data_IF_714904986509
#
_entry.id   IF_714904986509
#
_cell.length_a   1.000
_cell.length_b   1.000
_cell.length_c   1.000
_cell.angle_alpha   90.00
_cell.angle_beta   90.00
_cell.angle_gamma   90.00
#
_symmetry.space_group_name_H-M   'P 1'
#
loop_
_entity.id
_entity.type
_entity.pdbx_description
1 polymer ?
#
# COMPACT_ATOMS: atom_id res chain seq x y z
N UNK A 1 -8.17 -8.96 -20.52
CA UNK A 1 -7.41 -9.75 -19.98
C UNK A 1 -6.08 -8.80 -20.35
N UNK A 2 -6.18 -8.30 -21.68
CA UNK A 2 -4.77 -7.38 -22.06
C UNK A 2 -4.33 -5.96 -20.73
N UNK A 3 -5.49 -5.29 -20.69
CA UNK A 3 -5.16 -4.36 -19.53
C UNK A 3 -4.77 -4.95 -18.43
N UNK A 4 -5.07 -5.92 -17.83
CA UNK A 4 -4.32 -6.32 -16.30
C UNK A 4 -3.13 -6.58 -16.97
N UNK A 5 -2.27 -7.45 -17.98
CA UNK A 5 -1.04 -7.56 -18.19
C UNK A 5 -0.26 -6.00 -18.19
N UNK A 6 -0.78 -5.63 -18.83
CA UNK A 6 -0.11 -3.87 -19.45
C UNK A 6 -0.08 -3.26 -17.51
N UNK A 7 -1.16 -3.09 -17.05
CA UNK A 7 -1.23 -2.87 -15.58
C UNK A 7 -0.04 -3.49 -14.40
N UNK A 8 0.16 -4.81 -14.94
CA UNK A 8 0.78 -5.00 -14.21
C UNK A 8 2.77 -5.12 -14.54
N UNK A 9 2.84 -5.07 -15.89
CA UNK A 9 4.60 -4.46 -16.02
C UNK A 9 4.41 -3.07 -15.76
N UNK A 10 3.18 -2.19 -15.85
CA UNK A 10 3.69 -0.69 -15.43
C UNK A 10 3.37 -0.96 -13.81
N UNK A 11 3.05 -1.65 -12.88
CA UNK A 11 3.41 -1.77 -11.51
C UNK A 11 5.09 -2.28 -11.42
N UNK A 12 5.67 -3.22 -12.15
CA UNK A 12 6.92 -3.71 -12.07
C UNK A 12 7.89 -2.74 -12.09
N UNK A 13 7.80 -1.75 -13.28
CA UNK A 13 8.52 -0.44 -13.60
C UNK A 13 8.99 0.29 -12.19
N UNK A 14 8.40 0.20 -11.13
CA UNK A 14 8.61 1.35 -10.19
C UNK A 14 8.23 2.56 -10.15
N UNK A 15 7.15 2.88 -10.86
CA UNK A 15 6.74 4.20 -11.47
C UNK A 15 5.40 4.30 -10.84
N UNK A 16 4.34 3.61 -10.56
CA UNK A 16 3.01 3.41 -9.76
C UNK A 16 2.98 2.45 -8.79
N UNK A 17 2.22 2.75 -7.88
CA UNK A 17 1.58 2.35 -6.48
C UNK A 17 -0.26 1.88 -6.86
N UNK A 18 -0.24 0.33 -7.01
CA UNK A 18 -1.76 0.15 -7.30
C UNK A 18 -2.22 -0.79 -5.75
N UNK A 19 -3.38 -0.88 -4.94
CA UNK A 19 -4.33 -1.50 -4.78
C UNK A 19 -5.51 -1.88 -4.82
N UNK A 20 -5.88 -3.25 -4.67
CA UNK A 20 -7.27 -3.91 -4.71
C UNK A 20 -8.40 -4.01 -3.66
N UNK A 21 -9.10 -3.18 -3.63
CA UNK A 21 -10.13 -3.84 -2.35
C UNK A 21 -10.79 -5.45 -2.72
N UNK A 22 -11.02 -6.06 -2.29
CA UNK A 22 -11.92 -7.39 -2.13
C UNK A 22 -12.36 -7.34 -1.07
N UNK A 23 -13.83 -7.76 -0.96
CA UNK A 23 -14.79 -8.26 0.37
C UNK A 23 -15.66 -9.43 -0.50
N UNK A 24 -15.81 -10.11 0.45
CA UNK A 24 -16.53 -11.38 0.41
C UNK A 24 -16.25 -12.03 -0.98
N UNK A 25 -15.02 -11.74 -1.75
CA UNK A 25 -15.04 -12.52 -2.89
C UNK A 25 -15.06 -11.53 -4.40
N UNK A 26 -15.82 -10.38 -3.69
CA UNK A 26 -16.14 -9.53 -4.59
C UNK A 26 -15.20 -8.06 -4.87
N UNK A 27 -14.62 -7.90 -6.16
CA UNK A 27 -13.82 -6.19 -6.44
C UNK A 27 -14.44 -5.26 -5.67
N UNK A 28 -14.42 -4.28 -5.25
CA UNK A 28 -15.23 -3.73 -4.90
C UNK A 28 -14.65 -1.84 -4.72
N UNK A 29 -13.22 -2.27 -5.15
CA UNK A 29 -12.73 -0.80 -5.62
C UNK A 29 -11.14 -1.47 -5.94
N UNK A 30 -10.66 -0.72 -7.22
CA UNK A 30 -9.06 -0.51 -7.95
C UNK A 30 -8.92 0.92 -7.82
N UNK A 31 -7.52 1.08 -7.36
CA UNK A 31 -7.22 2.61 -7.09
C UNK A 31 -5.66 2.13 -7.51
N UNK A 32 -5.38 3.35 -8.59
CA UNK A 32 -4.07 2.86 -8.92
C UNK A 32 -3.48 4.52 -8.58
N UNK A 33 -1.78 5.10 -8.17
CA UNK A 33 -1.61 6.23 -8.63
C UNK A 33 0.30 6.21 -9.40
N UNK A 34 0.46 7.14 -9.43
CA UNK A 34 1.91 7.16 -10.08
C UNK A 34 2.60 8.18 -8.80
N UNK A 35 3.87 7.42 -8.54
CA UNK A 35 5.15 7.53 -7.32
C UNK A 35 5.21 8.93 -7.76
N UNK A 36 5.52 9.97 -6.87
CA UNK A 36 5.42 11.49 -6.84
C UNK A 36 7.34 11.40 -6.91
N UNK A 37 7.69 12.68 -7.13
CA UNK A 37 9.16 12.77 -7.77
C UNK A 37 10.18 12.59 -6.56
N UNK A 38 9.21 13.13 -5.45
CA UNK A 38 10.36 12.69 -3.89
C UNK A 38 9.61 11.55 -3.39
N UNK A 39 9.00 10.06 -4.12
CA UNK A 39 8.88 9.32 -3.44
C UNK A 39 9.73 8.16 -4.68
N UNK A 40 10.28 8.83 -5.53
CA UNK A 40 11.22 7.38 -6.39
C UNK A 40 12.42 7.04 -6.13
N UNK A 41 12.78 8.42 -5.30
CA UNK A 41 13.84 7.94 -4.34
C UNK A 41 14.03 7.25 -3.37
N UNK A 42 12.60 6.58 -2.86
CA UNK A 42 12.77 5.85 -1.81
C UNK A 42 13.18 4.31 -1.92
N UNK A 43 14.13 3.59 -0.24
CA UNK A 43 14.01 2.38 -1.10
C UNK A 43 13.14 1.48 -0.81
N UNK A 44 13.32 0.25 -1.69
CA UNK A 44 12.16 -0.47 -2.07
C UNK A 44 11.46 -0.72 -0.47
N UNK A 45 11.26 -0.83 0.49
CA UNK A 45 10.94 -1.26 1.86
C UNK A 45 9.94 0.17 1.98
N UNK A 46 10.24 1.22 1.83
CA UNK A 46 9.70 2.26 1.85
C UNK A 46 8.34 2.81 0.93
N UNK A 47 8.40 2.09 -0.37
CA UNK A 47 7.51 2.27 -1.22
C UNK A 47 6.55 1.10 -1.46
N UNK A 48 7.24 0.02 -0.75
CA UNK A 48 5.69 -0.77 -0.17
C UNK A 48 5.14 -0.19 0.92
N UNK A 49 5.43 0.57 1.71
CA UNK A 49 4.84 0.90 2.91
C UNK A 49 3.66 1.72 2.32
N UNK A 50 4.53 3.10 1.59
CA UNK A 50 3.68 3.76 1.13
C UNK A 50 2.52 3.37 0.14
N UNK A 51 2.75 2.41 -0.63
CA UNK A 51 1.64 1.27 -1.25
C UNK A 51 0.51 1.06 -0.20
N UNK A 52 0.80 0.01 0.99
CA UNK A 52 -0.23 0.12 1.87
C UNK A 52 -0.98 1.05 2.50
N UNK A 53 -0.49 2.26 2.99
CA UNK A 53 -0.84 3.47 3.20
C UNK A 53 -1.47 4.60 2.36
N UNK A 54 -1.30 4.05 1.04
CA UNK A 54 -2.33 4.70 0.07
C UNK A 54 -3.49 3.76 0.17
N UNK A 55 -3.26 1.92 0.23
CA UNK A 55 -4.43 1.62 -0.21
C UNK A 55 -5.63 1.48 0.90
N UNK A 56 -4.63 1.76 2.14
CA UNK A 56 -5.40 2.44 3.74
C UNK A 56 -6.41 3.43 3.71
N UNK A 57 -5.50 4.51 2.78
CA UNK A 57 -6.59 5.88 2.74
C UNK A 57 -7.45 6.28 1.61
N UNK A 58 -7.32 4.77 1.36
CA UNK A 58 -8.42 4.98 -0.38
C UNK A 58 -9.85 4.34 0.66
N UNK A 59 -9.20 2.97 1.01
CA UNK A 59 -10.10 2.27 2.14
C UNK A 59 -10.76 2.89 2.85
N UNK A 60 -10.39 3.84 3.71
CA UNK A 60 -10.77 4.23 5.18
C UNK A 60 -12.07 4.27 5.28
N UNK A 61 -12.91 4.64 3.85
CA UNK A 61 -14.23 4.96 4.19
C UNK A 61 -15.04 3.32 4.21
N UNK A 62 -14.00 2.41 3.74
CA UNK A 62 -15.02 0.65 3.85
C UNK A 62 -14.17 -0.02 5.16
N UNK A 63 -13.39 0.42 5.58
CA UNK A 63 -12.32 -0.08 6.97
C UNK A 63 -12.64 0.35 7.98
N UNK A 64 -13.49 1.42 8.30
CA UNK A 64 -13.27 1.92 9.55
C UNK A 64 -14.43 1.02 10.39
N UNK A 65 -13.99 -0.11 11.06
CA UNK A 65 -14.55 -0.82 12.20
C UNK A 65 -14.78 -2.39 11.96
N UNK A 66 -13.99 -2.63 11.04
CA UNK A 66 -13.80 -3.87 9.96
C UNK A 66 -12.43 -4.17 10.21
N UNK A 67 -12.41 -5.36 10.85
CA UNK A 67 -10.93 -6.23 10.65
C UNK A 67 -10.35 -6.57 9.15
N UNK A 68 -9.10 -6.28 8.95
CA UNK A 68 -9.21 -6.39 7.49
C UNK A 68 -7.50 -7.22 7.43
N UNK A 69 -7.21 -7.54 6.25
CA UNK A 69 -6.56 -8.62 6.00
C UNK A 69 -5.78 -7.89 4.88
N UNK A 70 -4.69 -7.86 4.74
CA UNK A 70 -3.82 -6.84 4.22
C UNK A 70 -2.46 -8.02 3.38
N UNK A 71 -3.03 -8.34 2.18
CA UNK A 71 -2.02 -9.27 1.35
C UNK A 71 -1.00 -8.15 0.63
N UNK A 72 0.23 -8.44 0.72
CA UNK A 72 1.54 -7.68 0.09
C UNK A 72 2.17 -8.94 -0.60
N UNK A 73 2.92 -9.45 -1.45
CA UNK A 73 3.62 -10.13 -2.39
C UNK A 73 4.80 -10.13 -1.56
N UNK A 74 5.48 -8.29 -0.81
CA UNK A 74 6.66 -8.16 -0.57
C UNK A 74 6.99 -8.68 1.65
N UNK A 75 7.71 -9.45 1.43
CA UNK A 75 7.85 -9.75 3.18
C UNK A 75 8.79 -9.17 3.97
N UNK A 76 9.54 -7.93 3.03
CA UNK A 76 9.71 -6.33 3.99
C UNK A 76 8.90 -6.16 4.42
N UNK A 77 7.12 -6.11 4.51
CA UNK A 77 6.46 -5.52 5.35
C UNK A 77 6.24 -6.06 6.89
N UNK A 78 6.35 -7.49 7.01
CA UNK A 78 6.54 -8.00 8.20
C UNK A 78 7.84 -7.44 8.86
N UNK A 79 8.92 -6.70 8.85
CA UNK A 79 9.97 -6.11 9.29
C UNK A 79 9.58 -4.45 9.60
N UNK A 80 8.92 -4.17 9.08
CA UNK A 80 8.64 -2.77 9.26
C UNK A 80 7.84 -2.46 10.27
N UNK A 81 7.10 -3.30 10.77
CA UNK A 81 6.41 -3.42 11.31
C UNK A 81 7.10 -3.76 13.05
N UNK A 82 7.96 -4.50 12.87
CA UNK A 82 9.37 -5.17 13.50
C UNK A 82 10.63 -4.18 14.38
N UNK A 83 10.22 -2.99 12.91
CA UNK A 83 12.09 -2.41 13.16
C UNK A 83 11.55 -1.55 14.06
N UNK A 84 13.09 -1.43 15.15
CA UNK A 84 12.74 -0.42 16.31
C UNK A 84 13.30 0.78 15.60
N UNK A 85 14.01 1.03 14.62
CA UNK A 85 14.68 2.93 14.16
C UNK A 85 13.56 2.71 12.59
N UNK A 86 12.25 3.61 13.42
CA UNK A 86 11.40 3.71 12.31
C UNK A 86 11.58 5.68 11.86
N UNK A 87 12.25 5.37 10.50
CA UNK A 87 12.32 7.28 10.27
C UNK A 87 10.83 7.62 10.51
N UNK A 88 10.96 9.13 10.35
CA UNK A 88 10.17 10.16 11.25
C UNK A 88 8.77 10.04 10.27
N UNK A 89 9.01 9.66 8.94
CA UNK A 89 8.08 9.61 7.78
C UNK A 89 7.08 8.31 8.17
N UNK A 90 7.87 6.76 8.33
CA UNK A 90 7.37 6.20 8.78
C UNK A 90 6.79 6.00 10.30
N UNK A 91 7.03 6.72 10.70
CA UNK A 91 6.20 6.95 12.25
C UNK A 91 5.08 7.56 12.13
N UNK A 92 4.61 8.94 11.34
CA UNK A 92 3.54 9.22 11.03
C UNK A 92 2.83 8.29 10.33
N UNK A 93 2.96 7.30 10.01
CA UNK A 93 2.41 6.56 8.75
C UNK A 93 1.85 5.63 9.83
N UNK A 94 2.88 4.88 10.55
CA UNK A 94 2.64 3.71 11.51
C UNK A 94 1.08 4.91 12.59
N UNK A 95 1.30 5.45 12.67
CA UNK A 95 0.04 6.54 13.39
C UNK A 95 -0.86 6.57 12.88
N UNK A 96 -0.87 7.01 11.62
CA UNK A 96 -2.07 6.60 10.41
C UNK A 96 -2.81 5.28 10.24
N UNK A 97 -1.65 4.91 10.69
CA UNK A 97 -2.61 3.10 10.43
C UNK A 97 -2.98 2.81 12.11
N UNK A 98 -2.80 3.22 13.19
CA UNK A 98 -3.15 3.02 14.55
C UNK A 98 -4.12 3.16 14.23
N UNK A 99 -4.68 4.34 13.76
CA UNK A 99 -6.01 5.34 13.33
C UNK A 99 -6.74 4.78 12.90
N UNK A 100 -6.63 3.98 11.66
CA UNK A 100 -7.39 3.13 10.61
C UNK A 100 -7.57 1.88 11.34
N UNK A 101 -6.77 1.04 11.73
CA UNK A 101 -7.16 -0.23 12.09
C UNK A 101 -7.78 -0.08 13.76
#
# INVERSE_FOLDING_TARGET
>A
ENSFHELKDRFTSRIWLGCVLIQNSNFIAYASRQLKIHENNYPTHDLELAAVVFALKICRRYLYGVLVDVFTDHKSLQYVFKQKDQNLCQRRWLELLNDIL
#
